data_IF_741875772516
#
_entry.id   IF_741875772516
#
_cell.length_a   1.000
_cell.length_b   1.000
_cell.length_c   1.000
_cell.angle_alpha   90.00
_cell.angle_beta   90.00
_cell.angle_gamma   90.00
#
_symmetry.space_group_name_H-M   'P 1'
#
loop_
_entity.id
_entity.type
_entity.pdbx_description
1 polymer ?
#
# COMPACT_ATOMS: atom_id res chain seq x y z
N UNK A 1 6.51 -3.15 23.71
CA UNK A 1 6.98 -2.11 23.79
C UNK A 1 6.38 -0.81 24.68
N UNK A 2 6.50 0.43 25.41
CA UNK A 2 5.73 1.21 25.85
C UNK A 2 5.91 2.35 25.17
N UNK A 3 4.91 3.14 23.93
CA UNK A 3 4.58 4.26 23.81
C UNK A 3 4.06 4.84 25.02
N UNK A 4 4.76 6.19 25.49
CA UNK A 4 3.84 7.42 25.44
C UNK A 4 3.70 8.51 25.52
N UNK A 5 2.11 8.62 25.26
CA UNK A 5 1.91 9.84 24.78
C UNK A 5 1.69 11.38 26.03
N UNK A 6 1.51 10.77 27.19
CA UNK A 6 1.12 11.48 28.38
C UNK A 6 1.59 12.43 28.88
N UNK A 7 1.32 13.36 29.07
CA UNK A 7 2.36 14.99 29.23
C UNK A 7 2.93 15.31 27.99
N UNK A 8 2.96 14.57 27.23
CA UNK A 8 4.05 15.30 26.19
C UNK A 8 3.26 16.26 24.82
N UNK A 9 4.06 17.44 25.01
CA UNK A 9 3.61 18.15 23.38
C UNK A 9 4.44 17.42 22.63
N UNK A 10 3.47 16.91 21.24
CA UNK A 10 4.34 16.83 20.19
C UNK A 10 4.09 18.04 18.79
N UNK A 11 5.54 18.69 19.01
CA UNK A 11 5.51 19.37 18.82
C UNK A 11 6.67 19.12 17.31
N UNK A 12 7.09 19.03 16.31
CA UNK A 12 8.19 18.67 15.22
C UNK A 12 8.02 18.79 14.16
N UNK A 13 8.37 18.79 13.16
CA UNK A 13 8.35 18.57 11.37
C UNK A 13 8.45 17.32 11.43
N UNK A 14 7.54 16.35 10.40
CA UNK A 14 8.08 15.36 9.73
C UNK A 14 8.04 15.34 7.90
N UNK A 15 8.24 14.63 7.49
CA UNK A 15 8.05 14.44 6.79
C UNK A 15 7.35 13.34 5.84
N UNK A 16 6.34 13.42 5.02
CA UNK A 16 5.69 11.76 4.31
C UNK A 16 6.70 11.18 3.83
N UNK A 17 6.75 10.29 3.84
CA UNK A 17 8.18 9.16 3.05
C UNK A 17 7.77 8.73 1.54
N UNK A 18 8.63 9.15 1.10
CA UNK A 18 8.37 8.62 -0.64
C UNK A 18 7.45 7.69 -0.76
N UNK A 19 6.19 7.72 -1.63
CA UNK A 19 4.82 7.17 -2.01
C UNK A 19 5.68 5.54 -2.43
N UNK A 20 5.28 4.81 -1.62
CA UNK A 20 5.59 3.26 -2.10
C UNK A 20 4.97 2.96 -3.45
N UNK A 21 3.64 3.14 -3.63
CA UNK A 21 3.31 2.85 -5.09
C UNK A 21 3.62 3.31 -5.73
N UNK A 22 4.10 4.85 -5.84
CA UNK A 22 4.75 5.32 -7.14
C UNK A 22 5.93 4.29 -7.00
N UNK A 23 7.10 4.28 -6.24
CA UNK A 23 8.26 3.95 -5.83
C UNK A 23 8.01 2.26 -7.24
N UNK A 24 7.46 1.69 -6.62
CA UNK A 24 7.31 0.48 -7.01
C UNK A 24 7.34 0.44 -8.71
N UNK A 25 6.15 1.32 -8.93
CA UNK A 25 6.31 1.57 -10.33
C UNK A 25 7.79 2.39 -11.43
N UNK A 26 7.94 3.32 -10.27
CA UNK A 26 9.27 3.89 -11.07
C UNK A 26 10.56 2.41 -11.36
N UNK A 27 10.48 1.60 -10.58
CA UNK A 27 11.98 0.90 -10.21
C UNK A 27 11.59 -0.47 -11.47
N UNK A 28 10.15 -0.91 -11.43
CA UNK A 28 9.74 -1.62 -13.06
C UNK A 28 9.98 -0.97 -13.83
N UNK A 29 9.30 0.11 -14.04
CA UNK A 29 9.41 0.51 -15.56
C UNK A 29 11.18 1.41 -15.99
N UNK A 30 11.39 1.74 -14.94
CA UNK A 30 12.92 1.99 -15.70
C UNK A 30 13.76 0.62 -15.44
N UNK A 31 13.69 -0.42 -14.99
CA UNK A 31 14.43 -1.37 -14.93
C UNK A 31 14.10 -1.99 -16.31
N UNK A 32 12.41 -2.02 -16.76
CA UNK A 32 12.17 -2.61 -18.43
C UNK A 32 12.72 -1.34 -19.27
N UNK A 33 13.36 -0.28 -19.15
CA UNK A 33 13.73 0.84 -19.81
C UNK A 33 15.65 0.17 -19.42
N UNK A 34 16.12 -0.73 -19.18
CA UNK A 34 17.31 -0.66 -18.71
C UNK A 34 18.01 0.17 -18.17
N UNK A 35 17.64 0.86 -17.33
CA UNK A 35 17.98 1.16 -16.54
C UNK A 35 17.84 1.07 -14.83
N UNK A 36 19.13 0.21 -14.71
CA UNK A 36 19.42 -0.27 -13.78
C UNK A 36 19.62 0.57 -12.10
N UNK A 37 20.29 1.58 -12.11
CA UNK A 37 20.85 2.55 -11.55
C UNK A 37 20.50 2.72 -9.65
N UNK A 38 18.99 2.22 -10.41
CA UNK A 38 18.22 2.56 -8.88
C UNK A 38 17.85 1.13 -8.00
N UNK A 39 18.77 0.09 -8.32
CA UNK A 39 18.43 -0.91 -7.91
C UNK A 39 19.23 -1.47 -6.61
N UNK A 40 20.35 -0.59 -6.48
CA UNK A 40 21.17 -0.72 -5.01
C UNK A 40 20.13 -0.38 -3.94
N UNK A 41 19.77 -1.34 -2.86
CA UNK A 41 19.02 -1.13 -1.71
C UNK A 41 20.08 0.48 -1.05
N UNK A 42 18.84 0.99 -0.54
CA UNK A 42 19.26 2.11 0.44
C UNK A 42 19.02 1.63 2.07
N UNK A 43 18.95 2.55 3.17
CA UNK A 43 18.87 2.27 4.16
C UNK A 43 17.48 2.93 4.41
N UNK A 44 17.40 4.05 3.70
CA UNK A 44 15.85 4.62 4.22
C UNK A 44 14.81 3.64 3.26
N UNK A 45 15.00 2.95 2.44
CA UNK A 45 13.77 1.68 1.64
C UNK A 45 13.19 1.18 2.80
N UNK A 46 11.82 0.57 2.26
CA UNK A 46 11.07 0.79 3.28
C UNK A 46 11.15 -1.52 2.30
N UNK A 47 10.57 -2.04 3.51
CA UNK A 47 10.80 -3.51 2.96
C UNK A 47 10.01 -3.83 2.02
N UNK A 48 8.75 -3.66 1.70
CA UNK A 48 8.50 -3.62 0.46
C UNK A 48 9.32 -3.29 -0.94
N UNK A 49 9.62 -1.79 -0.88
CA UNK A 49 10.83 -1.22 -1.67
C UNK A 49 11.84 -2.26 -2.26
N UNK A 50 12.46 -2.51 -0.95
CA UNK A 50 13.70 -3.50 -1.05
C UNK A 50 13.09 -4.98 -1.61
N UNK A 51 12.11 -5.05 -1.52
CA UNK A 51 11.90 -6.38 -2.05
C UNK A 51 11.72 -6.86 -3.43
N UNK A 52 11.21 -5.40 -4.14
CA UNK A 52 11.04 -5.07 -5.34
C UNK A 52 12.45 -5.12 -6.17
N UNK A 53 13.41 -4.28 -5.26
CA UNK A 53 14.90 -4.37 -5.84
C UNK A 53 15.50 -5.39 -6.15
N UNK A 54 15.38 -6.68 -4.90
CA UNK A 54 16.10 -7.77 -5.08
C UNK A 54 15.35 -8.47 -6.04
N UNK A 55 14.14 -8.50 -6.54
CA UNK A 55 13.46 -9.23 -7.56
C UNK A 55 14.18 -8.81 -8.72
N UNK A 56 13.44 -7.24 -9.08
CA UNK A 56 14.35 -6.72 -10.23
C UNK A 56 15.91 -7.17 -10.47
N UNK A 57 16.78 -7.23 -9.29
CA UNK A 57 18.06 -7.51 -9.83
C UNK A 57 18.68 -8.87 -9.79
N UNK A 58 17.31 -9.90 -9.19
CA UNK A 58 17.88 -11.16 -10.15
C UNK A 58 17.38 -11.91 -11.21
N UNK A 59 16.14 -10.64 -11.28
CA UNK A 59 15.93 -10.64 -12.95
C UNK A 59 17.13 -10.35 -13.95
N UNK A 60 17.67 -9.27 -13.45
CA UNK A 60 18.90 -8.81 -14.26
C UNK A 60 19.91 -9.57 -14.66
N UNK A 61 20.32 -10.21 -12.90
CA UNK A 61 21.44 -10.88 -13.03
C UNK A 61 21.26 -12.04 -13.90
N UNK A 62 20.07 -13.08 -13.97
CA UNK A 62 19.52 -14.06 -14.95
C UNK A 62 19.78 -13.94 -16.28
N UNK A 63 19.78 -12.44 -16.64
CA UNK A 63 19.60 -11.86 -18.06
C UNK A 63 20.87 -11.86 -18.46
N UNK A 64 21.71 -11.67 -17.56
CA UNK A 64 23.29 -11.34 -17.67
C UNK A 64 24.12 -12.52 -17.67
N UNK A 65 23.88 -13.97 -17.54
CA UNK A 65 24.36 -15.34 -17.78
C UNK A 65 24.85 -15.55 -18.74
N UNK A 66 26.07 -16.22 -18.96
CA UNK A 66 26.28 -17.11 -20.22
C UNK A 66 25.85 -18.39 -19.82
N UNK A 67 25.87 -18.84 -21.00
CA UNK A 67 25.31 -20.43 -21.45
C UNK A 67 25.80 -21.62 -20.25
N UNK A 68 27.00 -21.04 -19.70
CA UNK A 68 27.78 -22.04 -19.01
C UNK A 68 27.05 -22.30 -17.51
N UNK A 69 26.24 -21.38 -17.10
CA UNK A 69 26.00 -21.97 -15.64
C UNK A 69 24.15 -22.01 -15.69
N UNK A 70 23.83 -22.19 -16.79
CA UNK A 70 22.56 -22.42 -16.53
C UNK A 70 21.39 -23.06 -15.28
N UNK A 71 20.79 -22.15 -14.67
CA UNK A 71 20.18 -23.01 -13.59
C UNK A 71 18.40 -22.74 -14.71
N UNK A 72 17.94 -23.92 -14.53
CA UNK A 72 16.68 -23.84 -15.49
C UNK A 72 15.18 -23.04 -14.51
N UNK A 73 15.48 -22.70 -13.38
CA UNK A 73 15.14 -21.77 -12.67
C UNK A 73 15.36 -19.97 -12.08
N UNK A 74 15.18 -19.02 -11.90
CA UNK A 74 15.10 -17.76 -10.91
C UNK A 74 14.15 -17.57 -10.01
N UNK A 75 15.26 -17.72 -8.90
CA UNK A 75 14.18 -17.95 -7.64
C UNK A 75 13.95 -15.98 -7.28
N UNK A 76 12.52 -15.19 -6.99
CA UNK A 76 12.44 -13.98 -7.27
C UNK A 76 11.77 -13.98 -5.57
N UNK A 77 12.76 -13.14 -4.20
CA UNK A 77 11.97 -12.80 -3.33
C UNK A 77 11.17 -11.53 -2.93
N UNK A 78 9.94 -12.05 -2.64
CA UNK A 78 8.95 -10.96 -2.58
C UNK A 78 9.06 -10.36 -0.93
N UNK A 79 9.38 -11.48 0.24
CA UNK A 79 9.15 -11.45 1.34
C UNK A 79 7.64 -11.11 1.75
N UNK A 80 6.79 -10.15 2.16
CA UNK A 80 5.74 -9.73 2.58
C UNK A 80 4.98 -8.82 1.45
N UNK A 81 5.56 -8.11 0.49
CA UNK A 81 5.07 -7.19 -0.59
C UNK A 81 4.46 -7.68 -1.27
N UNK A 82 3.02 -7.51 -1.01
CA UNK A 82 1.62 -8.11 -2.17
C UNK A 82 1.79 -7.26 -3.45
N UNK A 83 2.55 -5.99 -3.77
CA UNK A 83 2.64 -5.25 -4.36
C UNK A 83 3.78 -5.60 -5.68
N UNK A 84 4.82 -6.31 -4.78
CA UNK A 84 6.02 -6.64 -5.43
C UNK A 84 5.77 -8.11 -6.06
N UNK A 85 4.89 -8.98 -5.51
CA UNK A 85 4.45 -10.59 -5.95
C UNK A 85 3.39 -9.86 -7.14
N UNK A 86 2.58 -9.27 -7.02
CA UNK A 86 1.19 -8.92 -7.72
C UNK A 86 2.22 -8.31 -9.31
N UNK A 87 3.06 -7.58 -8.99
CA UNK A 87 3.36 -6.31 -10.37
C UNK A 87 4.18 -7.45 -11.22
N UNK A 88 5.23 -8.09 -10.29
CA UNK A 88 6.24 -9.07 -10.91
C UNK A 88 5.90 -10.15 -11.02
N UNK A 89 4.77 -10.80 -11.42
CA UNK A 89 4.49 -12.21 -11.90
C UNK A 89 4.18 -12.16 -13.30
N UNK A 90 3.55 -11.24 -13.51
CA UNK A 90 3.28 -10.64 -15.28
C UNK A 90 4.71 -10.02 -15.71
N UNK A 91 5.06 -9.45 -15.01
CA UNK A 91 6.18 -8.97 -15.31
C UNK A 91 7.40 -9.62 -15.84
N UNK A 92 7.51 -10.81 -14.89
CA UNK A 92 8.69 -11.57 -14.89
C UNK A 92 8.54 -12.50 -15.80
N UNK A 93 7.09 -12.83 -16.05
CA UNK A 93 6.74 -13.76 -17.08
C UNK A 93 7.05 -13.11 -18.18
N UNK A 94 6.32 -11.95 -18.46
CA UNK A 94 6.65 -11.06 -20.22
C UNK A 94 8.58 -11.01 -20.28
N UNK A 95 9.15 -10.78 -18.96
CA UNK A 95 10.36 -10.53 -19.46
C UNK A 95 11.31 -11.82 -19.56
N UNK A 96 11.20 -12.98 -19.03
CA UNK A 96 12.19 -13.92 -18.77
C UNK A 96 11.15 -14.99 -20.50
N UNK A 97 10.12 -15.66 -19.69
CA UNK A 97 9.23 -16.21 -20.31
C UNK A 97 8.03 -15.90 -21.70
N UNK A 98 8.41 -14.44 -22.07
CA UNK A 98 7.74 -14.21 -23.28
C UNK A 98 7.96 -14.73 -24.25
N UNK A 99 7.23 -14.87 -25.26
CA UNK A 99 7.31 -15.64 -26.83
C UNK A 99 8.19 -14.19 -27.60
N UNK A 100 9.09 -15.61 -28.26
CA UNK A 100 10.33 -15.47 -28.81
C UNK A 100 11.13 -14.76 -28.06
N UNK A 101 11.18 -14.56 -26.82
CA UNK A 101 12.52 -14.27 -25.84
C UNK A 101 13.52 -15.53 -25.58
N UNK A 102 15.04 -15.16 -25.39
CA UNK A 102 15.49 -16.34 -25.11
C UNK A 102 15.56 -16.01 -23.85
N UNK A 103 15.23 -17.15 -22.97
CA UNK A 103 14.90 -17.01 -21.69
C UNK A 103 16.47 -17.41 -20.88
N UNK A 104 17.48 -17.59 -21.75
CA UNK A 104 19.13 -18.39 -21.57
C UNK A 104 18.55 -19.44 -20.71
N UNK A 105 17.78 -20.58 -21.21
CA UNK A 105 17.49 -21.37 -20.30
C UNK A 105 16.80 -22.27 -19.28
N UNK A 106 15.79 -20.65 -18.75
CA UNK A 106 15.25 -20.45 -17.54
C UNK A 106 13.67 -20.45 -18.15
N UNK A 107 13.04 -21.71 -17.80
CA UNK A 107 11.54 -22.41 -17.55
C UNK A 107 10.88 -22.36 -16.56
N UNK A 108 10.79 -21.41 -15.39
CA UNK A 108 10.85 -21.81 -14.46
C UNK A 108 10.66 -20.21 -13.19
N UNK A 109 9.99 -19.59 -12.66
CA UNK A 109 10.18 -18.24 -11.94
C UNK A 109 9.74 -18.76 -10.39
N UNK A 110 10.44 -18.69 -9.58
CA UNK A 110 10.05 -19.24 -8.07
C UNK A 110 9.80 -17.91 -7.08
N UNK A 111 8.85 -17.32 -7.03
CA UNK A 111 8.40 -16.25 -5.78
C UNK A 111 8.89 -16.58 -4.70
N UNK A 112 9.32 -16.65 -3.86
CA UNK A 112 9.33 -16.82 -2.34
C UNK A 112 8.62 -15.56 -1.53
N UNK A 113 7.65 -16.31 -0.59
CA UNK A 113 6.91 -15.57 0.46
C UNK A 113 7.30 -15.51 1.45
N UNK A 114 6.43 -14.35 2.56
CA UNK A 114 6.40 -14.47 3.92
C UNK A 114 5.03 -13.63 4.38
N UNK A 115 5.07 -14.32 5.94
CA UNK A 115 4.12 -13.78 6.69
C UNK A 115 2.81 -14.38 5.53
N UNK A 116 1.78 -13.65 5.74
CA UNK A 116 0.26 -13.74 5.01
C UNK A 116 0.81 -13.93 3.46
N UNK A 117 1.24 -13.79 2.42
CA UNK A 117 1.41 -12.71 1.52
C UNK A 117 1.49 -14.44 0.51
N UNK A 118 1.59 -15.22 0.93
CA UNK A 118 1.44 -16.85 0.36
C UNK A 118 -0.42 -17.18 0.34
N UNK A 119 -0.94 -16.41 1.11
CA UNK A 119 -2.36 -17.17 1.41
C UNK A 119 -3.17 -15.77 1.03
N UNK A 120 -2.38 -14.77 0.39
CA UNK A 120 -3.64 -13.84 -0.59
C UNK A 120 -4.19 -14.40 -1.84
N UNK A 121 -5.12 -14.13 -2.20
CA UNK A 121 -5.90 -14.55 -3.24
C UNK A 121 -5.06 -14.14 -4.75
N UNK A 122 -4.73 -15.15 -6.02
CA UNK A 122 -4.14 -14.70 -6.96
C UNK A 122 -4.79 -15.37 -8.20
N UNK A 123 -6.14 -15.70 -7.84
CA UNK A 123 -7.04 -16.59 -8.86
C UNK A 123 -7.13 -15.67 -10.02
N UNK A 124 -7.84 -14.65 -9.65
CA UNK A 124 -7.64 -13.81 -10.67
C UNK A 124 -6.64 -13.01 -12.26
N UNK A 125 -5.62 -13.39 -11.41
CA UNK A 125 -4.42 -13.18 -12.24
C UNK A 125 -3.99 -13.94 -12.75
N UNK A 126 -4.39 -15.75 -12.46
CA UNK A 126 -4.25 -16.95 -12.45
C UNK A 126 -4.67 -16.96 -13.86
N UNK A 127 -6.01 -17.12 -13.88
CA UNK A 127 -7.13 -17.03 -14.65
C UNK A 127 -7.46 -15.76 -15.79
N UNK A 128 -6.74 -14.75 -15.75
CA UNK A 128 -6.14 -13.48 -16.91
C UNK A 128 -5.00 -14.78 -17.36
N UNK A 129 -3.89 -15.02 -17.24
CA UNK A 129 -2.85 -15.60 -17.95
C UNK A 129 -2.44 -16.77 -18.28
N UNK A 130 -3.26 -17.52 -17.57
CA UNK A 130 -3.41 -19.01 -18.16
C UNK A 130 -3.61 -19.18 -19.61
N UNK A 131 -4.39 -18.82 -20.08
CA UNK A 131 -5.33 -18.42 -21.44
C UNK A 131 -3.82 -18.21 -22.43
N UNK A 132 -2.69 -17.57 -22.03
CA UNK A 132 -1.50 -16.36 -22.50
C UNK A 132 -0.73 -17.29 -22.41
N UNK A 133 -0.93 -19.12 -22.01
CA UNK A 133 0.33 -19.93 -21.74
C UNK A 133 1.40 -20.33 -20.32
N UNK A 134 0.42 -19.42 -19.40
CA UNK A 134 1.48 -19.04 -18.29
C UNK A 134 0.47 -19.67 -17.32
N UNK A 135 0.94 -20.91 -16.82
CA UNK A 135 0.78 -21.57 -15.47
C UNK A 135 1.28 -20.72 -14.09
N UNK A 136 0.42 -20.72 -13.07
CA UNK A 136 0.68 -20.01 -11.80
C UNK A 136 -0.11 -21.14 -10.29
N UNK A 137 1.07 -21.22 -10.01
CA UNK A 137 1.08 -23.08 -8.93
C UNK A 137 1.46 -22.32 -7.76
N UNK A 138 0.55 -22.46 -6.74
CA UNK A 138 0.81 -22.48 -5.07
C UNK A 138 1.67 -23.25 -4.34
N UNK A 139 2.66 -23.94 -4.21
CA UNK A 139 3.56 -24.48 -3.23
C UNK A 139 3.27 -24.75 -1.78
N UNK A 140 2.47 -25.01 -1.29
CA UNK A 140 2.10 -25.46 0.30
C UNK A 140 3.65 -26.20 1.03
N UNK A 141 4.28 -26.70 0.49
CA UNK A 141 5.31 -27.54 1.14
C UNK A 141 6.20 -26.07 1.50
N UNK A 142 6.26 -25.69 0.59
CA UNK A 142 7.97 -24.50 0.21
C UNK A 142 7.55 -23.26 0.47
N UNK A 143 5.78 -22.83 0.72
CA UNK A 143 5.18 -21.58 0.82
C UNK A 143 5.86 -20.83 -0.48
N UNK A 144 5.78 -20.95 -1.66
CA UNK A 144 6.02 -20.23 -3.02
C UNK A 144 5.29 -20.71 -4.05
N UNK A 145 5.34 -19.19 -4.93
CA UNK A 145 4.46 -19.05 -5.91
C UNK A 145 5.61 -19.57 -7.16
N UNK A 146 5.23 -20.67 -8.27
CA UNK A 146 5.47 -21.19 -9.21
C UNK A 146 4.72 -20.81 -10.52
N UNK A 147 5.52 -19.90 -11.44
CA UNK A 147 5.55 -19.82 -12.44
C UNK A 147 6.53 -20.45 -13.74
N UNK A 148 5.32 -20.86 -15.04
CA UNK A 148 5.77 -21.62 -15.87
C UNK A 148 5.21 -21.11 -17.11
N UNK A 149 5.70 -21.78 -18.21
CA UNK A 149 4.72 -21.62 -19.24
C UNK A 149 5.50 -20.89 -20.53
N UNK A 150 4.84 -20.10 -21.32
CA UNK A 150 5.37 -19.67 -22.38
C UNK A 150 4.59 -18.53 -22.74
N UNK A 151 4.69 -17.34 -22.24
CA UNK A 151 3.79 -16.07 -22.39
C UNK A 151 3.43 -15.04 -23.26
N UNK A 152 2.26 -15.31 -23.81
CA UNK A 152 2.16 -14.54 -25.85
C UNK A 152 1.04 -13.04 -25.17
N UNK A 153 1.45 -12.28 -26.47
CA UNK A 153 0.76 -11.27 -26.72
C UNK A 153 -0.97 -11.74 -26.73
N UNK A 154 -1.50 -10.43 -26.96
CA UNK A 154 -3.30 -11.08 -26.77
C UNK A 154 -4.38 -10.14 -25.90
N UNK A 155 -5.27 -10.42 -25.77
CA UNK A 155 -6.24 -9.47 -24.99
C UNK A 155 -6.34 -10.37 -23.58
N UNK A 156 -5.81 -9.74 -22.75
CA UNK A 156 -6.11 -10.37 -21.00
C UNK A 156 -7.36 -9.63 -20.44
N UNK A 157 -7.81 -10.90 -20.37
CA UNK A 157 -9.26 -10.25 -19.40
C UNK A 157 -9.30 -10.56 -18.16
N UNK A 158 -9.47 -9.72 -16.99
CA UNK A 158 -9.15 -10.20 -15.61
C UNK A 158 -10.44 -9.02 -14.85
N UNK A 159 -11.23 -9.68 -13.77
CA UNK A 159 -11.56 -9.13 -12.84
C UNK A 159 -11.41 -7.83 -12.23
N UNK A 160 -12.12 -6.46 -12.54
CA UNK A 160 -11.69 -5.71 -11.63
C UNK A 160 -11.86 -5.50 -9.91
N UNK A 161 -12.77 -6.11 -9.80
CA UNK A 161 -13.20 -5.83 -8.37
C UNK A 161 -12.34 -6.27 -6.96
N UNK A 162 -11.81 -7.12 -7.48
CA UNK A 162 -10.40 -7.69 -6.52
C UNK A 162 -8.88 -6.95 -5.96
N UNK A 163 -8.44 -6.76 -7.04
CA UNK A 163 -7.40 -6.02 -7.11
C UNK A 163 -6.90 -5.01 -8.39
N UNK A 164 -6.43 -4.19 -8.04
CA UNK A 164 -6.09 -3.03 -9.30
C UNK A 164 -4.47 -3.07 -9.46
N UNK A 165 -3.57 -3.93 -9.01
CA UNK A 165 -2.13 -4.39 -8.49
C UNK A 165 -2.08 -5.19 -10.00
N UNK A 166 -3.30 -6.28 -10.14
CA UNK A 166 -2.96 -7.20 -11.16
C UNK A 166 -2.98 -6.62 -12.61
N UNK A 167 -4.48 -5.50 -12.67
CA UNK A 167 -4.03 -4.87 -13.86
C UNK A 167 -2.68 -4.14 -14.18
N UNK A 168 -2.63 -3.09 -13.20
CA UNK A 168 -1.11 -2.33 -13.05
C UNK A 168 0.31 -3.70 -13.35
N UNK A 169 0.28 -4.48 -13.07
CA UNK A 169 1.25 -5.71 -13.73
C UNK A 169 1.28 -5.88 -15.07
N UNK A 170 0.00 -6.13 -15.12
CA UNK A 170 0.22 -6.38 -16.80
C UNK A 170 -0.26 -5.41 -17.66
N UNK A 171 -0.22 -4.36 -17.32
CA UNK A 171 -0.05 -3.02 -18.02
C UNK A 171 1.20 -2.85 -18.04
N UNK A 172 2.14 -3.23 -17.11
CA UNK A 172 3.56 -2.70 -17.32
C UNK A 172 4.13 -4.29 -18.25
N UNK A 173 3.58 -5.00 -17.60
CA UNK A 173 4.30 -6.48 -18.44
C UNK A 173 3.97 -6.75 -20.36
N UNK A 174 2.85 -5.76 -20.61
CA UNK A 174 2.50 -5.99 -21.79
C UNK A 174 2.98 -4.74 -22.66
N UNK A 175 3.96 -4.06 -22.09
CA UNK A 175 4.49 -2.90 -23.02
C UNK A 175 5.91 -4.14 -23.56
N UNK A 176 6.47 -4.99 -23.03
CA UNK A 176 7.40 -5.87 -23.60
C UNK A 176 7.08 -6.45 -25.08
N UNK A 177 6.23 -6.87 -25.81
CA UNK A 177 5.74 -7.36 -26.77
C UNK A 177 5.81 -6.15 -28.05
N UNK A 178 5.79 -6.87 -28.96
CA UNK A 178 5.89 -6.18 -30.53
C UNK A 178 4.04 -6.13 -30.91
N UNK A 179 3.69 -7.13 -30.31
CA UNK A 179 2.04 -7.59 -31.48
C UNK A 179 0.96 -6.88 -30.23
N UNK A 180 0.23 -6.20 -30.93
CA UNK A 180 -0.69 -5.60 -30.01
C UNK A 180 -1.73 -6.24 -29.11
N UNK A 181 -1.79 -5.55 -27.37
CA UNK A 181 -1.99 -6.83 -26.47
C UNK A 181 -2.61 -5.12 -25.35
N UNK A 182 -3.96 -5.80 -24.77
CA UNK A 182 -4.58 -5.26 -23.82
C UNK A 182 -5.08 -5.58 -22.58
N UNK A 183 -5.57 -5.02 -22.06
CA UNK A 183 -5.79 -5.34 -20.57
C UNK A 183 -7.81 -5.20 -20.83
N UNK A 184 -8.62 -6.10 -20.69
CA UNK A 184 -10.21 -6.10 -20.59
C UNK A 184 -10.32 -6.59 -19.22
N UNK A 185 -10.87 -5.37 -18.42
CA UNK A 185 -11.38 -5.40 -17.24
C UNK A 185 -13.14 -5.49 -17.08
N UNK A 186 -13.21 -7.10 -16.50
CA UNK A 186 -15.04 -7.30 -16.11
C UNK A 186 -14.75 -6.90 -14.69
N UNK A 187 -16.19 -6.81 -14.74
CA UNK A 187 -16.92 -6.56 -13.61
C UNK A 187 -16.88 -4.95 -12.89
N UNK A 188 -16.83 -4.88 -11.53
CA UNK A 188 -16.54 -3.64 -11.03
C UNK A 188 -15.21 -2.96 -10.96
N UNK A 189 -14.30 -2.06 -11.56
CA UNK A 189 -12.94 -1.13 -11.32
C UNK A 189 -13.08 -0.63 -10.42
N UNK A 190 -12.62 -0.94 -9.30
CA UNK A 190 -12.02 -0.65 -7.92
C UNK A 190 -11.00 0.04 -7.58
N UNK A 191 -10.24 0.83 -7.31
CA UNK A 191 -9.37 1.56 -7.09
C UNK A 191 -8.51 2.24 -7.85
N UNK A 192 -9.41 2.54 -8.64
CA UNK A 192 -8.55 3.08 -10.47
C UNK A 192 -7.94 3.90 -10.16
N UNK A 193 -7.36 4.63 -9.78
CA UNK A 193 -6.20 6.02 -8.60
C UNK A 193 -4.94 4.86 -8.75
N UNK A 194 -4.85 3.37 -8.31
CA UNK A 194 -3.78 2.97 -8.51
C UNK A 194 -3.74 2.76 -9.84
N UNK A 195 -4.35 2.23 -10.41
CA UNK A 195 -4.31 2.21 -12.40
C UNK A 195 -3.54 3.26 -13.00
N UNK A 196 -4.62 4.70 -12.40
CA UNK A 196 -4.11 5.74 -12.98
C UNK A 196 -2.46 6.46 -12.92
N UNK A 197 -2.32 5.71 -11.46
CA UNK A 197 -0.31 5.99 -11.21
C UNK A 197 0.04 4.82 -11.91
N UNK A 198 -0.05 4.16 -12.54
CA UNK A 198 0.82 3.06 -13.51
C UNK A 198 0.91 3.53 -15.03
N UNK A 199 -1.08 4.02 -15.07
CA UNK A 199 -0.49 4.73 -17.20
C UNK A 199 0.16 6.16 -16.37
N UNK A 200 -0.18 7.02 -15.66
CA UNK A 200 1.01 7.90 -15.61
C UNK A 200 2.58 7.82 -15.62
N UNK A 201 3.17 6.39 -14.79
CA UNK A 201 3.96 6.42 -15.03
C UNK A 201 4.96 5.37 -15.93
N UNK A 202 4.23 4.94 -16.83
CA UNK A 202 4.19 4.65 -18.19
C UNK A 202 4.64 6.23 -19.20
N UNK A 203 3.08 6.64 -18.86
CA UNK A 203 3.25 8.18 -19.72
C UNK A 203 4.68 8.46 -19.59
N UNK A 204 5.31 9.19 -18.31
CA UNK A 204 6.18 9.48 -18.06
C UNK A 204 7.58 9.00 -18.61
N UNK A 205 7.83 7.86 -19.12
CA UNK A 205 8.54 7.13 -20.02
C UNK A 205 8.02 6.79 -20.90
N UNK A 206 7.13 7.56 -21.66
CA UNK A 206 7.11 7.17 -23.42
C UNK A 206 6.17 6.13 -23.80
N UNK A 207 5.66 5.63 -22.47
CA UNK A 207 4.50 4.35 -23.03
C UNK A 207 3.23 4.67 -22.59
N UNK A 208 2.45 5.67 -23.65
CA UNK A 208 0.86 6.05 -23.29
C UNK A 208 -0.02 4.72 -23.13
N UNK A 209 -0.93 4.47 -22.51
CA UNK A 209 -1.75 3.96 -21.96
C UNK A 209 -3.04 4.32 -22.66
N UNK A 210 -3.88 4.18 -23.91
CA UNK A 210 -5.23 4.23 -24.33
C UNK A 210 -5.88 4.00 -23.66
N UNK A 211 -7.12 4.04 -22.91
CA UNK A 211 -8.40 3.57 -22.13
C UNK A 211 -9.45 4.06 -23.11
N UNK A 212 -10.30 2.85 -23.49
CA UNK A 212 -11.54 2.69 -23.90
C UNK A 212 -12.54 1.77 -23.42
N UNK A 213 -13.47 2.82 -22.29
CA UNK A 213 -14.50 2.40 -21.71
C UNK A 213 -13.41 1.22 -20.59
N UNK A 214 -13.80 -0.05 -20.42
CA UNK A 214 -13.26 -0.75 -19.83
C UNK A 214 -12.04 -1.47 -19.94
N UNK A 215 -11.26 -0.81 -21.08
CA UNK A 215 -10.39 -2.10 -21.85
C UNK A 215 -9.05 -0.99 -21.89
N UNK A 216 -7.89 -1.39 -21.45
CA UNK A 216 -6.56 -0.51 -21.43
C UNK A 216 -6.16 -1.19 -22.55
N UNK A 217 -4.85 -0.12 -23.45
CA UNK A 217 -4.07 -0.35 -24.30
C UNK A 217 -2.76 0.27 -24.27
N UNK A 218 -2.08 -0.44 -23.38
CA UNK A 218 -0.59 0.39 -23.51
C UNK A 218 0.21 0.16 -24.40
N UNK A 219 1.03 1.41 -24.38
CA UNK A 219 1.93 0.94 -26.32
C UNK A 219 2.64 0.02 -25.87
N UNK A 220 2.88 -1.28 -27.00
CA UNK A 220 4.14 -2.24 -27.37
C UNK A 220 4.60 -1.95 -27.96
N UNK A 221 6.03 -1.90 -27.38
CA UNK A 221 7.34 -1.35 -28.25
C UNK A 221 8.35 -2.51 -28.34
N UNK A 222 8.18 -3.98 -27.57
CA UNK A 222 9.23 -4.68 -27.94
C UNK A 222 10.67 -4.10 -26.94
N UNK A 223 10.30 -4.42 -25.83
CA UNK A 223 11.87 -3.91 -25.27
C UNK A 223 12.71 -5.05 -26.00
N UNK A 224 13.72 -4.77 -26.65
CA UNK A 224 14.95 -5.29 -27.08
C UNK A 224 15.46 -4.80 -25.85
N UNK A 225 15.73 -6.37 -25.03
CA UNK A 225 16.78 -6.33 -24.41
C UNK A 225 18.33 -6.05 -24.36
N UNK A 226 18.30 -4.70 -24.53
CA UNK A 226 19.80 -3.91 -24.99
C UNK A 226 21.14 -5.28 -24.94
N UNK A 227 20.75 -6.14 -25.91
CA UNK A 227 22.54 -6.40 -26.55
C UNK A 227 23.49 -5.00 -26.24
N UNK A 228 24.35 -5.10 -25.22
CA UNK A 228 25.12 -4.41 -24.64
C UNK A 228 25.62 -3.51 -25.49
N UNK A 229 25.19 -3.61 -27.07
CA UNK A 229 25.20 -2.66 -28.34
C UNK A 229 24.38 -1.08 -27.92
N UNK A 230 25.49 -0.45 -27.43
CA UNK A 230 25.11 1.07 -26.91
C UNK A 230 24.65 2.14 -27.90
N UNK A 231 24.11 1.10 -29.34
CA UNK A 231 23.89 2.04 -30.35
C UNK A 231 22.82 2.39 -30.57
N UNK A 232 21.15 2.35 -29.46
CA UNK A 232 20.40 2.37 -29.68
C UNK A 232 19.69 3.69 -28.97
N UNK A 233 19.22 4.83 -29.94
CA UNK A 233 19.39 6.10 -29.37
C UNK A 233 17.84 6.68 -28.70
N UNK A 234 16.98 5.65 -28.66
CA UNK A 234 16.21 5.57 -27.50
C UNK A 234 16.45 5.34 -25.86
N UNK A 235 17.28 4.90 -26.41
CA UNK A 235 17.64 4.46 -24.32
C UNK A 235 18.10 5.58 -23.63
N UNK A 236 18.84 6.52 -24.35
CA UNK A 236 19.66 8.15 -23.75
C UNK A 236 18.80 9.22 -23.45
N UNK A 237 18.00 8.66 -23.92
CA UNK A 237 16.60 9.70 -22.97
C UNK A 237 16.36 9.61 -21.66
N UNK A 238 16.50 8.11 -21.15
CA UNK A 238 15.61 7.72 -20.22
C UNK A 238 16.36 8.08 -18.59
N UNK A 239 18.06 8.46 -19.03
CA UNK A 239 18.99 9.23 -17.94
C UNK A 239 18.20 10.21 -17.39
N UNK A 240 17.86 11.32 -18.45
CA UNK A 240 17.46 12.38 -18.01
C UNK A 240 16.51 12.68 -16.96
N UNK A 241 15.35 11.23 -17.11
CA UNK A 241 14.18 11.85 -16.06
C UNK A 241 14.76 11.67 -14.59
N UNK A 242 14.05 12.72 -14.04
CA UNK A 242 15.06 12.89 -12.19
C UNK A 242 13.99 11.60 -11.79
N UNK A 243 14.80 10.70 -10.99
CA UNK A 243 13.93 9.75 -10.26
C UNK A 243 13.46 10.51 -9.17
N UNK A 244 12.69 10.87 -9.16
CA UNK A 244 11.61 11.52 -7.70
C UNK A 244 10.31 10.91 -7.95
N UNK A 245 10.17 10.67 -6.56
CA UNK A 245 8.68 10.13 -6.29
C UNK A 245 8.67 10.86 -4.72
N UNK A 246 7.04 11.72 -5.30
CA UNK A 246 6.49 12.34 -4.03
C UNK A 246 6.06 11.60 -2.97
N UNK A 247 5.61 11.97 -2.09
CA UNK A 247 5.73 11.79 -0.58
C UNK A 247 3.85 10.85 -0.78
N UNK A 248 4.22 10.18 0.04
CA UNK A 248 2.90 8.97 0.12
C UNK A 248 1.97 9.52 0.91
N UNK A 249 0.75 9.70 0.15
CA UNK A 249 -0.34 9.87 0.88
C UNK A 249 -1.23 8.81 1.52
N UNK A 250 -1.00 7.53 1.36
CA UNK A 250 -1.64 7.15 2.69
C UNK A 250 -0.63 6.98 3.98
N UNK A 251 0.35 7.16 3.82
CA UNK A 251 1.25 7.46 5.34
C UNK A 251 1.34 8.76 5.88
N UNK A 252 1.09 9.60 5.30
CA UNK A 252 0.73 11.08 4.77
C UNK A 252 -0.71 11.35 5.76
N UNK A 253 -1.52 10.20 5.15
CA UNK A 253 -3.20 10.43 6.23
C UNK A 253 -2.99 10.03 7.74
N UNK A 254 -2.30 9.47 7.92
CA UNK A 254 -1.55 8.73 9.15
C UNK A 254 -1.91 10.14 10.03
N UNK A 255 0.11 10.73 9.70
CA UNK A 255 0.25 11.82 9.88
C UNK A 255 -0.49 13.11 10.34
N UNK A 256 -1.34 13.20 8.85
CA UNK A 256 -2.26 14.30 8.91
C UNK A 256 -3.47 14.11 10.14
N UNK A 257 -3.87 12.74 10.20
CA UNK A 257 -5.26 12.38 11.58
C UNK A 257 -4.13 12.84 12.68
N UNK A 258 -2.61 12.36 12.88
CA UNK A 258 -2.53 12.65 13.88
C UNK A 258 -2.19 14.35 14.53
N UNK A 259 -1.82 14.85 13.41
CA UNK A 259 -1.92 16.36 13.08
C UNK A 259 -3.29 17.06 14.10
N UNK A 260 -3.92 16.47 13.92
CA UNK A 260 -5.65 17.27 13.92
C UNK A 260 -5.63 17.26 15.83
N UNK A 261 -5.11 16.26 16.43
CA UNK A 261 -4.70 16.19 18.16
C UNK A 261 -3.26 16.56 17.96
N UNK A 262 -2.09 16.96 17.81
CA UNK A 262 -0.86 17.85 17.72
C UNK A 262 -0.06 19.08 17.08
N UNK A 263 0.86 19.20 17.57
CA UNK A 263 1.21 20.76 16.75
C UNK A 263 2.34 20.34 15.88
N UNK A 264 1.98 19.04 15.60
CA UNK A 264 3.22 18.78 13.81
C UNK A 264 2.70 19.66 12.94
N UNK A 265 4.34 19.63 12.32
CA UNK A 265 3.68 19.68 10.71
C UNK A 265 4.50 18.43 9.90
N UNK A 266 3.49 18.43 8.83
CA UNK A 266 3.72 17.72 8.01
C UNK A 266 4.20 18.23 6.54
N UNK A 267 5.12 17.54 5.91
CA UNK A 267 5.68 18.31 4.69
C UNK A 267 5.98 17.12 3.51
N UNK A 268 6.39 17.27 2.47
CA UNK A 268 6.15 16.75 1.11
C UNK A 268 5.42 15.50 1.16
N UNK A 269 4.20 16.42 1.14
CA UNK A 269 2.42 15.77 0.48
C UNK A 269 2.21 17.14 -0.55
N UNK A 270 2.60 16.62 -2.76
CA UNK A 270 1.54 17.18 -2.81
C UNK A 270 0.59 17.21 -2.90
N UNK A 271 -0.42 18.47 -3.13
CA UNK A 271 -1.51 18.69 -2.94
C UNK A 271 -2.19 18.63 -4.48
N UNK A 272 -1.63 18.17 -5.48
CA UNK A 272 -1.85 18.00 -6.89
C UNK A 272 -1.76 16.51 -7.05
N UNK A 273 -1.31 15.71 -5.84
CA UNK A 273 -1.06 14.14 -6.34
C UNK A 273 -2.56 13.93 -6.67
N UNK A 274 -2.38 12.43 -7.69
CA UNK A 274 -3.07 11.68 -8.17
C UNK A 274 -3.28 10.03 -7.18
N UNK A 275 -2.65 10.17 -6.18
CA UNK A 275 -2.98 9.51 -4.99
C UNK A 275 -4.18 9.79 -4.66
N UNK A 276 -4.61 8.25 -4.69
CA UNK A 276 -6.44 8.27 -4.41
C UNK A 276 -6.61 8.70 -2.87
N UNK A 277 -5.73 8.65 -1.84
CA UNK A 277 -5.47 8.73 -0.40
C UNK A 277 -5.28 9.63 0.04
N UNK A 278 -5.36 10.96 -1.32
CA UNK A 278 -5.29 11.98 -0.87
C UNK A 278 -6.34 12.83 -0.45
N UNK A 279 -7.72 12.06 -0.81
CA UNK A 279 -9.31 11.77 -0.05
C UNK A 279 -9.48 12.02 1.37
N UNK A 280 -7.96 11.89 2.39
CA UNK A 280 -7.71 12.34 3.61
C UNK A 280 -8.17 13.53 4.02
N UNK A 281 -8.02 14.81 2.77
CA UNK A 281 -8.24 15.78 2.78
C UNK A 281 -9.67 16.26 3.22
N UNK A 282 -10.46 15.91 1.87
CA UNK A 282 -11.97 15.56 1.85
C UNK A 282 -12.28 15.23 2.90
N UNK A 283 -12.34 14.34 4.04
CA UNK A 283 -12.89 13.46 5.14
C UNK A 283 -12.45 14.48 5.98
N UNK A 284 -11.27 14.72 6.39
CA UNK A 284 -11.11 16.04 7.55
C UNK A 284 -12.16 17.58 7.47
N UNK A 285 -11.90 17.96 6.50
CA UNK A 285 -13.03 18.76 6.17
C UNK A 285 -14.40 18.08 6.13
N UNK A 286 -15.04 17.52 5.95
CA UNK A 286 -16.23 16.86 6.10
C UNK A 286 -16.61 16.67 7.94
N UNK A 287 -15.53 15.95 8.36
CA UNK A 287 -15.16 15.82 9.92
C UNK A 287 -15.95 17.49 10.85
N UNK A 288 -14.83 18.47 10.01
CA UNK A 288 -14.94 19.97 10.60
C UNK A 288 -16.23 20.47 10.16
N UNK A 289 -16.73 20.31 9.06
CA UNK A 289 -17.80 21.13 8.57
C UNK A 289 -19.10 20.40 9.94
N UNK A 290 -18.77 18.97 9.84
CA UNK A 290 -20.27 18.45 10.86
C UNK A 290 -20.44 18.90 12.41
N UNK A 291 -19.32 19.68 12.95
CA UNK A 291 -19.20 20.43 13.78
C UNK A 291 -18.86 20.08 14.86
N UNK A 292 -17.43 19.22 14.80
CA UNK A 292 -16.74 18.59 15.48
C UNK A 292 -15.85 20.25 16.34
N UNK A 293 -15.85 20.22 17.42
CA UNK A 293 -15.32 21.32 17.92
C UNK A 293 -13.76 20.92 17.83
N UNK A 294 -13.20 22.30 17.18
CA UNK A 294 -12.02 22.35 16.22
C UNK A 294 -10.99 22.11 17.99
N UNK A 295 -10.38 20.89 17.64
CA UNK A 295 -9.33 20.86 18.47
C UNK A 295 -7.99 21.94 18.11
N UNK A 296 -8.15 22.85 19.09
CA UNK A 296 -6.91 23.84 18.86
C UNK A 296 -6.37 23.74 20.40
N UNK A 297 -5.12 22.94 20.41
CA UNK A 297 -4.23 23.03 21.50
C UNK A 297 -4.48 23.18 22.68
N UNK A 298 -5.74 23.28 22.74
CA UNK A 298 -6.11 23.33 24.44
C UNK A 298 -7.59 22.12 24.97
N UNK A 299 -6.64 21.13 25.98
CA UNK A 299 -7.07 20.18 26.61
C UNK A 299 -8.62 20.59 27.26
N UNK A 300 -9.76 21.03 26.89
CA UNK A 300 -11.03 21.15 27.47
C UNK A 300 -12.33 20.33 26.72
N UNK A 301 -12.45 19.26 26.88
CA UNK A 301 -13.40 18.57 26.11
C UNK A 301 -14.66 19.01 27.01
N UNK A 302 -15.36 20.00 26.73
CA UNK A 302 -16.68 19.89 26.91
C UNK A 302 -17.02 21.11 25.87
N UNK A 303 -17.93 20.06 25.07
CA UNK A 303 -18.96 20.43 23.96
C UNK A 303 -20.17 19.95 24.37
N UNK A 304 -21.09 20.43 24.51
CA UNK A 304 -22.46 20.39 24.35
C UNK A 304 -23.01 20.67 23.16
N UNK A 305 -22.70 19.69 22.16
CA UNK A 305 -23.27 19.74 20.60
C UNK A 305 -24.54 19.66 20.73
N UNK A 306 -25.75 20.07 20.45
CA UNK A 306 -27.15 19.51 20.47
C UNK A 306 -27.21 19.46 18.90
N UNK A 307 -26.50 18.64 18.32
CA UNK A 307 -26.36 18.43 17.01
C UNK A 307 -26.20 16.55 16.63
N UNK A 308 -26.84 15.75 16.04
CA UNK A 308 -26.04 14.23 15.83
C UNK A 308 -25.00 14.48 14.61
N UNK A 309 -24.25 14.73 15.27
CA UNK A 309 -22.99 14.47 13.82
C UNK A 309 -22.87 12.84 13.38
N UNK A 310 -22.99 12.80 12.08
CA UNK A 310 -23.63 11.74 11.66
C UNK A 310 -22.67 11.58 10.10
N UNK A 311 -21.76 10.81 9.78
CA UNK A 311 -21.36 10.86 7.90
C UNK A 311 -21.05 9.25 7.53
N UNK A 312 -21.46 9.55 6.65
CA UNK A 312 -21.28 7.95 5.82
C UNK A 312 -20.46 8.23 4.75
N UNK A 313 -19.16 7.26 4.75
CA UNK A 313 -18.20 7.61 3.80
C UNK A 313 -18.00 6.13 3.08
N UNK A 314 -17.64 6.13 1.54
CA UNK A 314 -17.52 5.00 0.92
C UNK A 314 -15.88 5.00 0.77
N UNK A 315 -15.59 3.76 1.17
CA UNK A 315 -14.24 3.75 0.87
C UNK A 315 -13.67 2.78 0.11
N UNK A 316 -13.77 2.53 -0.61
CA UNK A 316 -14.21 1.29 -2.29
C UNK A 316 -12.45 1.77 -2.77
N UNK A 317 -12.23 3.05 -2.75
CA UNK A 317 -11.03 3.23 -3.68
C UNK A 317 -9.99 3.56 -2.99
N UNK A 318 -9.84 4.10 -1.14
CA UNK A 318 -9.11 4.36 0.16
C UNK A 318 -8.71 3.39 1.03
N UNK A 319 -9.10 1.74 0.96
CA UNK A 319 -8.82 1.07 2.16
C UNK A 319 -7.67 1.16 2.47
N UNK A 320 -6.78 1.75 2.28
CA UNK A 320 -5.66 2.16 2.90
C UNK A 320 -5.64 3.05 4.11
N UNK A 321 -6.51 4.26 3.99
CA UNK A 321 -6.31 5.52 5.03
C UNK A 321 -7.82 5.33 5.88
N UNK A 322 -8.85 3.96 5.33
CA UNK A 322 -9.85 3.79 6.16
C UNK A 322 -9.45 3.54 7.19
N UNK A 323 -8.15 3.16 8.36
CA UNK A 323 -8.35 2.65 9.20
C UNK A 323 -8.15 3.77 10.33
N UNK A 324 -7.56 4.70 10.07
CA UNK A 324 -6.53 6.36 10.43
C UNK A 324 -8.40 6.69 10.92
N UNK A 325 -9.09 7.08 9.29
CA UNK A 325 -10.26 7.41 9.74
C UNK A 325 -11.39 6.87 10.32
N UNK A 326 -11.44 5.66 10.59
CA UNK A 326 -12.09 4.99 11.75
C UNK A 326 -11.95 5.04 13.13
N UNK A 327 -10.88 5.48 13.33
CA UNK A 327 -9.91 5.51 14.99
C UNK A 327 -10.55 7.08 14.79
N UNK A 328 -10.03 8.43 14.05
CA UNK A 328 -10.47 9.76 14.44
C UNK A 328 -11.95 9.84 14.29
N UNK A 329 -12.46 9.04 13.71
CA UNK A 329 -14.20 9.08 13.82
C UNK A 329 -14.92 8.79 15.38
N UNK A 330 -14.61 7.91 16.14
CA UNK A 330 -14.32 7.64 16.99
C UNK A 330 -14.61 9.02 18.25
N UNK A 331 -14.30 9.74 18.26
CA UNK A 331 -13.33 10.85 18.75
C UNK A 331 -13.65 12.33 18.25
N UNK A 332 -14.33 12.00 16.88
CA UNK A 332 -14.83 13.58 16.38
C UNK A 332 -16.45 14.02 15.73
N UNK A 333 -16.84 12.61 15.88
CA UNK A 333 -18.12 12.04 15.48
C UNK A 333 -18.98 11.17 16.28
N UNK A 334 -20.48 11.86 16.68
CA UNK A 334 -21.39 10.87 17.28
C UNK A 334 -21.88 9.52 16.32
N UNK A 335 -21.58 9.37 15.44
CA UNK A 335 -21.70 7.93 14.17
C UNK A 335 -21.39 8.11 13.43
N UNK A 336 -20.29 7.68 12.53
CA UNK A 336 -19.76 7.19 11.43
C UNK A 336 -20.15 5.82 10.77
N UNK A 337 -20.14 5.74 9.21
CA UNK A 337 -20.55 4.53 8.58
C UNK A 337 -19.68 4.43 7.37
N UNK A 338 -18.76 3.47 7.70
CA UNK A 338 -18.16 3.71 6.50
C UNK A 338 -18.39 2.43 5.32
N UNK A 339 -18.36 2.02 4.27
CA UNK A 339 -19.41 1.34 3.42
C UNK A 339 -18.06 1.28 2.21
N UNK A 340 -18.31 -0.11 1.93
CA UNK A 340 -16.93 -0.46 0.46
C UNK A 340 -15.60 -1.24 1.30
N UNK A 341 -15.81 -1.74 2.68
CA UNK A 341 -14.72 -2.44 3.07
C UNK A 341 -14.68 -3.54 3.44
N UNK A 342 -15.29 -4.37 2.53
CA UNK A 342 -15.04 -5.82 2.11
C UNK A 342 -13.33 -6.13 2.12
N UNK A 343 -12.89 -5.50 1.04
CA UNK A 343 -11.17 -6.07 1.35
C UNK A 343 -10.10 -5.94 2.14
N UNK A 344 -10.58 -5.06 3.19
CA UNK A 344 -10.36 -4.66 4.27
C UNK A 344 -9.85 -5.77 5.13
N UNK A 345 -10.19 -6.97 5.11
CA UNK A 345 -10.35 -8.64 5.43
C UNK A 345 -9.38 -8.97 4.92
N UNK A 346 -8.61 -9.04 3.82
CA UNK A 346 -8.16 -9.64 2.95
C UNK A 346 -6.44 -9.05 3.17
N UNK A 347 -6.13 -8.34 3.57
CA UNK A 347 -5.06 -7.57 3.91
C UNK A 347 -4.06 -7.84 4.76
N UNK A 348 -2.88 -7.25 5.16
CA UNK A 348 -2.02 -8.30 6.13
C UNK A 348 -2.40 -8.74 7.50
N UNK A 349 -3.48 -7.79 7.67
CA UNK A 349 -4.67 -8.35 8.76
C UNK A 349 -5.95 -8.29 8.27
N UNK A 350 -6.83 -9.07 8.69
CA UNK A 350 -8.10 -8.68 8.96
C UNK A 350 -8.68 -7.33 9.41
N UNK A 351 -8.72 -6.35 8.85
CA UNK A 351 -8.06 -4.62 9.36
C UNK A 351 -9.81 -4.33 9.75
N UNK A 352 -10.20 -4.58 9.56
CA UNK A 352 -12.04 -4.04 9.86
C UNK A 352 -11.75 -4.84 11.94
N UNK A 353 -11.56 -6.30 11.91
CA UNK A 353 -11.44 -6.87 12.92
C UNK A 353 -10.15 -6.01 14.06
N UNK A 354 -9.28 -5.81 13.10
CA UNK A 354 -8.70 -5.09 14.27
C UNK A 354 -8.21 -3.56 14.53
N UNK A 355 -9.20 -3.08 13.69
CA UNK A 355 -9.81 -1.25 14.14
C UNK A 355 -11.01 -1.75 15.64
N UNK A 356 -11.63 -2.65 15.43
CA UNK A 356 -12.96 -3.11 16.09
C UNK A 356 -12.24 -3.29 17.28
N UNK A 357 -11.46 -4.03 17.06
CA UNK A 357 -10.93 -4.34 18.71
C UNK A 357 -10.28 -3.46 19.34
N UNK A 358 -9.08 -2.67 18.44
CA UNK A 358 -8.68 -1.71 19.00
C UNK A 358 -9.12 -0.40 19.75
N UNK A 359 -10.77 -0.15 19.41
CA UNK A 359 -11.52 0.83 19.35
C UNK A 359 -12.53 0.25 20.64
N UNK A 360 -12.66 -1.19 20.51
CA UNK A 360 -13.34 -1.64 21.81
C UNK A 360 -12.26 -2.15 23.02
N UNK A 361 -10.79 -2.19 23.29
CA UNK A 361 -10.20 -1.44 24.51
C UNK A 361 -9.64 -0.31 25.03
N UNK A 362 -10.46 0.96 24.22
CA UNK A 362 -10.79 1.54 24.53
C UNK A 362 -12.69 2.24 25.52
N UNK A 363 -13.25 1.00 24.81
CA UNK A 363 -14.70 1.40 24.97
C UNK A 363 -15.12 1.67 23.92
N UNK A 364 -15.00 2.38 23.05
CA UNK A 364 -15.58 2.05 21.66
C UNK A 364 -17.12 1.22 21.40
N UNK A 365 -17.84 1.55 21.15
CA UNK A 365 -19.12 0.19 20.20
C UNK A 365 -18.57 0.52 19.18
N UNK A 366 -18.76 -0.31 18.70
CA UNK A 366 -19.06 -0.79 16.67
C UNK A 366 -19.97 -1.68 16.41
N UNK A 367 -20.42 -1.49 15.01
CA UNK A 367 -21.17 -3.05 14.43
C UNK A 367 -20.70 -2.97 13.03
N UNK A 368 -20.97 -4.10 12.91
CA UNK A 368 -19.93 -4.50 11.32
C UNK A 368 -20.79 -4.99 10.13
N UNK A 369 -21.48 -5.26 9.30
CA UNK A 369 -21.56 -6.26 8.42
C UNK A 369 -20.55 -6.94 7.25
N UNK A 370 -20.81 -7.99 6.37
CA UNK A 370 -19.49 -7.75 5.27
C UNK A 370 -18.97 -6.66 4.86
N UNK A 371 -19.52 -5.58 4.38
CA UNK A 371 -19.00 -4.50 3.75
C UNK A 371 -18.78 -2.92 4.08
N UNK A 372 -19.57 -3.19 5.97
CA UNK A 372 -19.81 -1.90 6.21
C UNK A 372 -19.61 -1.80 7.64
N UNK A 373 -18.58 -0.95 8.50
CA UNK A 373 -18.25 -0.74 9.57
C UNK A 373 -18.69 0.42 10.50
N UNK A 374 -19.76 0.37 11.27
CA UNK A 374 -20.22 1.51 12.06
C UNK A 374 -19.86 2.33 13.29
N UNK A 375 -19.17 2.86 13.46
CA UNK A 375 -18.32 3.54 15.18
C UNK A 375 -19.42 4.60 15.41
N UNK A 376 -19.22 4.51 16.65
CA UNK A 376 -20.09 5.30 17.60
C UNK A 376 -19.50 6.12 18.40
N UNK A 377 -19.26 7.29 18.86
CA UNK A 377 -18.34 8.27 19.63
C UNK A 377 -18.22 7.29 20.95
N UNK A 378 -17.13 7.93 21.02
CA UNK A 378 -16.53 7.43 22.40
C UNK A 378 -17.19 7.81 23.60
N UNK A 379 -18.08 8.96 23.45
CA UNK A 379 -17.69 10.01 24.75
C UNK A 379 -19.29 8.98 25.06
N UNK A 380 -20.30 8.85 23.96
CA UNK A 380 -21.82 8.14 24.17
C UNK A 380 -21.70 6.73 24.32
N UNK A 381 -20.73 5.61 24.16
CA UNK A 381 -20.43 4.48 24.51
C UNK A 381 -20.99 3.99 26.14
N UNK A 382 -21.36 4.56 26.51
CA UNK A 382 -22.25 4.27 28.15
C UNK A 382 -21.49 3.78 29.38
N UNK A 383 -20.12 3.04 28.92
CA UNK A 383 -19.28 2.77 30.12
C UNK A 383 -18.22 3.48 30.20
N UNK A 384 -18.13 4.49 29.45
CA UNK A 384 -17.02 5.18 28.97
C UNK A 384 -16.73 6.43 30.06
N UNK A 385 -17.50 6.51 30.64
CA UNK A 385 -17.44 7.86 32.09
C UNK A 385 -16.52 7.40 33.12
N UNK A 386 -16.91 6.40 33.74
CA UNK A 386 -16.06 5.51 34.55
C UNK A 386 -14.67 5.03 34.08
N UNK A 387 -14.27 4.49 32.65
CA UNK A 387 -13.28 4.50 32.22
C UNK A 387 -12.37 5.93 31.45
N UNK A 388 -12.74 6.70 31.19
CA UNK A 388 -12.25 8.00 30.89
C UNK A 388 -11.03 7.99 32.11
N UNK A 389 -11.90 8.44 33.35
CA UNK A 389 -11.43 9.16 34.01
C UNK A 389 -10.21 8.03 34.74
N UNK A 390 -10.50 6.94 34.23
CA UNK A 390 -9.30 5.67 34.71
C UNK A 390 -8.25 5.73 33.93
N UNK A 391 -8.10 6.14 32.78
CA UNK A 391 -7.31 6.33 31.49
C UNK A 391 -6.18 7.38 31.58
N UNK A 392 -6.95 8.60 32.41
CA UNK A 392 -6.49 10.29 32.90
C UNK A 392 -5.62 10.00 33.87
N UNK A 393 -6.03 9.18 34.72
CA UNK A 393 -5.13 9.06 36.14
C UNK A 393 -3.74 8.74 35.95
N UNK A 394 -3.00 9.96 36.57
CA UNK A 394 -1.62 9.74 36.51
C UNK A 394 -0.77 8.66 36.84
N UNK A 395 -1.23 7.34 37.18
CA UNK A 395 -0.70 6.05 37.32
C UNK A 395 -1.38 5.32 37.05
N UNK A 396 -2.36 5.35 35.54
CA UNK A 396 -3.11 4.63 34.94
C UNK A 396 -1.45 3.46 33.95
N UNK A 397 -2.40 1.72 34.27
CA UNK A 397 -1.68 0.77 33.38
C UNK A 397 -2.06 1.10 31.74
N UNK A 398 -0.76 1.55 30.62
CA UNK A 398 -0.82 1.60 29.78
C UNK A 398 -1.72 0.52 28.93
N UNK A 399 -2.61 0.94 28.26
CA UNK A 399 -3.45 0.60 27.42
C UNK A 399 -2.77 -0.89 26.40
N UNK A 400 -3.34 -2.56 26.63
CA UNK A 400 -2.59 -3.03 25.08
C UNK A 400 -3.44 -2.89 24.28
N UNK A 401 -2.12 -2.65 23.07
CA UNK A 401 -3.09 -2.63 21.75
C UNK A 401 -2.04 -3.73 20.67
N UNK A 402 -2.82 -4.42 20.04
CA UNK A 402 -2.33 -5.26 19.24
C UNK A 402 -1.45 -4.34 17.83
N UNK A 403 -0.70 -4.54 17.20
CA UNK A 403 -0.38 -4.38 16.01
C UNK A 403 -1.13 -5.22 14.60
N UNK A 404 -1.31 -6.69 15.63
CA UNK A 404 -1.41 -7.80 14.06
C UNK A 404 -0.67 -8.15 13.11
N UNK A 405 0.66 -7.38 13.09
CA UNK A 405 1.64 -7.44 12.67
C UNK A 405 1.80 -6.79 10.85
N UNK A 406 0.57 -5.65 11.45
CA UNK A 406 0.31 -4.51 10.19
C UNK A 406 0.39 -3.11 10.97
N UNK A 407 1.33 -2.60 9.62
CA UNK A 407 1.62 -1.23 10.07
C UNK A 407 0.83 -0.19 9.66
N UNK A 408 -0.44 -0.36 9.40
CA UNK A 408 -1.54 0.70 9.28
C UNK A 408 -1.94 0.38 11.05
N UNK A 409 -2.22 -1.02 11.13
CA UNK A 409 -2.43 -1.22 12.88
C UNK A 409 -1.79 -0.46 14.23
N UNK A 410 -0.64 -0.78 13.71
CA UNK A 410 0.34 -0.25 14.77
C UNK A 410 0.11 1.39 15.06
N UNK A 411 -0.13 2.04 13.79
CA UNK A 411 -0.08 3.15 12.97
C UNK A 411 -1.80 3.98 14.18
N UNK A 412 -2.41 3.13 13.87
CA UNK A 412 -3.85 3.37 14.19
C UNK A 412 -3.62 3.23 16.29
N UNK A 413 -2.82 2.67 16.46
CA UNK A 413 -2.61 2.32 17.73
C UNK A 413 -1.90 3.40 18.45
N UNK A 414 -0.85 4.13 17.84
CA UNK A 414 0.08 5.11 18.15
C UNK A 414 -1.29 6.71 18.18
N UNK A 415 -2.10 6.67 16.87
CA UNK A 415 -2.86 7.17 17.11
C UNK A 415 -3.85 7.61 17.69
N UNK A 416 -4.31 6.31 18.57
CA UNK A 416 -5.05 6.21 19.77
C UNK A 416 -4.22 6.61 21.51
N UNK A 417 -3.01 6.65 21.35
CA UNK A 417 -2.05 6.95 21.92
C UNK A 417 -1.83 8.87 22.44
N UNK A 418 -1.73 8.99 20.91
CA UNK A 418 -1.70 10.54 20.62
C UNK A 418 -3.19 11.43 21.07
N UNK A 419 -4.44 10.56 20.59
CA UNK A 419 -5.71 11.28 20.95
C UNK A 419 -5.92 11.27 22.17
N UNK A 420 -5.56 10.39 22.79
CA UNK A 420 -6.47 10.63 24.34
C UNK A 420 -4.99 10.47 25.11
N UNK A 421 -3.62 11.49 24.53
CA UNK A 421 -2.70 11.64 25.37
C UNK A 421 -2.60 10.82 26.71
N UNK A 422 -2.25 8.99 26.52
CA UNK A 422 -2.08 8.11 27.38
C UNK A 422 -1.04 7.66 26.55
N UNK A 423 -0.73 6.45 27.79
CA UNK A 423 0.57 5.02 27.40
C UNK A 423 -0.12 4.22 27.03
N UNK A 424 0.13 3.85 25.59
CA UNK A 424 -0.06 2.26 24.88
C UNK A 424 1.15 1.56 25.14
N UNK A 425 1.13 -0.11 25.42
CA UNK A 425 1.97 -1.26 25.19
C UNK A 425 1.28 -1.87 24.11
N UNK A 426 2.33 -1.76 22.75
CA UNK A 426 2.21 -2.14 21.29
C UNK A 426 2.67 -3.53 21.66
N UNK A 427 2.24 -4.60 20.47
CA UNK A 427 3.25 -5.82 20.96
C UNK A 427 4.73 -5.81 19.46
N UNK A 428 4.31 -5.09 18.45
CA UNK A 428 5.26 -5.26 17.56
C UNK A 428 5.40 -3.86 17.20
N UNK A 429 6.71 -3.11 17.00
CA UNK A 429 6.61 -1.56 16.24
C UNK A 429 7.61 -2.13 15.32
N UNK A 430 8.37 -3.35 14.63
CA UNK A 430 9.09 -3.14 13.94
C UNK A 430 8.35 -3.48 12.38
N UNK A 431 6.66 -3.86 12.45
CA UNK A 431 5.64 -3.78 11.41
C UNK A 431 6.08 -2.69 10.83
N UNK A 432 6.23 -1.63 11.43
CA UNK A 432 6.48 -0.27 10.65
C UNK A 432 7.14 -0.06 9.44
N UNK A 433 8.59 -1.35 9.68
CA UNK A 433 9.70 -0.87 8.68
C UNK A 433 8.80 -1.26 7.10
N UNK A 434 7.71 -1.94 6.71
CA UNK A 434 7.54 -2.35 5.84
C UNK A 434 6.74 -1.06 5.33
N UNK A 435 6.51 -0.13 5.31
CA UNK A 435 5.90 0.91 5.01
C UNK A 435 6.65 2.47 5.14
N UNK A 436 6.73 2.93 6.31
CA UNK A 436 7.24 4.07 7.08
C UNK A 436 8.39 3.48 8.24
N UNK A 437 9.24 3.19 8.05
CA UNK A 437 11.10 2.99 8.73
C UNK A 437 10.93 4.36 9.28
N UNK A 438 11.08 5.10 9.00
CA UNK A 438 11.19 6.40 9.82
C UNK A 438 10.36 7.18 10.92
N UNK A 439 8.98 6.50 10.84
CA UNK A 439 8.19 6.64 11.76
C UNK A 439 8.74 5.23 13.30
N UNK A 440 9.92 4.65 12.90
CA UNK A 440 10.46 4.21 14.56
C UNK A 440 11.10 4.81 15.02
N UNK A 441 11.85 5.56 14.22
CA UNK A 441 12.89 6.62 15.20
C UNK A 441 12.34 7.61 15.61
N UNK A 442 11.22 8.41 14.95
CA UNK A 442 10.48 9.08 15.44
C UNK A 442 9.65 8.70 16.65
N UNK A 443 9.21 7.58 16.91
CA UNK A 443 8.73 7.05 18.54
C UNK A 443 9.76 6.91 19.08
N UNK A 444 10.71 6.65 19.35
CA UNK A 444 12.33 6.47 19.81
C UNK A 444 12.47 7.89 20.00
N UNK A 445 12.50 8.96 19.45
CA UNK A 445 12.67 10.08 19.78
C UNK A 445 11.62 11.17 20.68
N UNK A 446 10.74 10.90 20.18
CA UNK A 446 9.28 11.79 20.64
C UNK A 446 8.44 11.03 21.52
N UNK A 447 8.11 10.02 21.67
CA UNK A 447 7.31 8.47 22.30
C UNK A 447 7.54 8.08 23.15
N UNK A 448 8.86 7.85 23.52
CA UNK A 448 9.45 6.68 24.73
C UNK A 448 9.61 7.27 25.85
N UNK A 449 9.16 6.30 26.85
CA UNK A 449 8.81 7.08 28.24
C UNK A 449 10.16 8.07 28.71
#
# INVERSE_FOLDING_TARGET
MIISCRNRKLDFTIDAPPSKSIYHRELIIRFLSGDYAHLAPLDSDNEDVRATKAVLTALRDCGARDASGISDSVTLPCNESGSTLRFMIPVAAAYILGLGRDSHGVNKLIFTTAGRLFDRPLDELRDAMEPHGISIEKDDATRTIIVTGEMTPGTYTIDGSVSSQYISGLLMALTLFTEDSHVEVTGELKSIHYIELTTDALLKYGYPVRMEGAAFYPTCCGYSIASADSSNAAHSSFADIPFKVEGDWSNGAFLLCMKEWSDITVTNLNPASRQGDRAILDYLDAIHKAGSPQVTGSANVSGTSGLDASLTWDCTDIPDITPYMAIIAAFALDKAVFTGISRLRIKESDRVKAVREQLASIGVKTEETEDTLTIYSYSRSGKAGNKIDSLYAQNAEPIKLSSYNDHRMAMCAILIAVILKTDIELDNLDCLRKSFPELIDIVHEHLLP
#
